data_IF_211519850561
#
_entry.id   IF_211519850561
#
_cell.length_a   1.000
_cell.length_b   1.000
_cell.length_c   1.000
_cell.angle_alpha   90.00
_cell.angle_beta   90.00
_cell.angle_gamma   90.00
#
_symmetry.space_group_name_H-M   'P 1'
#
loop_
_entity.id
_entity.type
_entity.pdbx_description
1 polymer ?
#
# COMPACT_ATOMS: atom_id res chain seq x y z
N UNK A 1 1.67 -21.61 -16.23
CA UNK A 1 1.88 -20.07 -15.61
C UNK A 1 2.06 -19.17 -16.66
N UNK A 2 1.80 -19.36 -17.56
CA UNK A 2 1.69 -18.77 -18.67
C UNK A 2 0.65 -17.18 -18.63
N UNK A 3 0.02 -17.45 -17.85
CA UNK A 3 -1.54 -16.69 -18.11
C UNK A 3 -1.82 -15.35 -17.21
N UNK A 4 -0.76 -15.23 -16.66
CA UNK A 4 -0.52 -13.89 -15.95
C UNK A 4 0.67 -13.23 -16.02
N UNK A 5 0.56 -11.62 -16.55
CA UNK A 5 1.51 -11.16 -16.58
C UNK A 5 2.58 -10.80 -15.47
N UNK A 6 4.03 -11.46 -15.81
CA UNK A 6 4.97 -11.86 -14.68
C UNK A 6 6.36 -10.90 -15.02
N UNK A 7 6.43 -9.56 -14.16
CA UNK A 7 8.01 -9.62 -14.00
C UNK A 7 8.63 -9.92 -12.94
N UNK A 8 10.27 -10.37 -13.45
CA UNK A 8 11.00 -11.02 -12.59
C UNK A 8 12.53 -10.64 -12.87
N UNK A 9 13.40 -10.55 -12.17
CA UNK A 9 14.95 -9.92 -12.41
C UNK A 9 15.37 -9.13 -12.92
N UNK A 10 14.69 -8.22 -12.52
CA UNK A 10 14.77 -6.80 -13.21
C UNK A 10 14.12 -6.55 -14.49
N UNK A 11 13.12 -7.27 -14.61
CA UNK A 11 11.58 -6.86 -16.01
C UNK A 11 11.41 -5.68 -15.62
N UNK A 12 10.81 -4.85 -16.04
CA UNK A 12 9.90 -4.00 -16.30
C UNK A 12 8.51 -4.19 -17.32
N UNK A 13 7.39 -4.32 -16.67
CA UNK A 13 6.45 -4.64 -17.06
C UNK A 13 5.64 -3.10 -17.31
N UNK A 14 5.58 -2.67 -18.62
CA UNK A 14 5.09 -1.95 -18.77
C UNK A 14 3.08 -1.96 -19.27
N UNK A 15 2.15 -1.60 -18.70
CA UNK A 15 0.85 -1.57 -18.70
C UNK A 15 -0.18 -0.18 -19.26
N UNK A 16 0.10 0.00 -20.12
CA UNK A 16 0.38 1.43 -21.01
C UNK A 16 -0.68 1.01 -22.08
N UNK A 17 -1.55 -0.20 -22.11
CA UNK A 17 -2.93 -0.20 -23.45
C UNK A 17 -2.97 1.29 -23.30
N UNK A 18 -4.10 1.56 -24.38
CA UNK A 18 -4.84 2.80 -24.77
C UNK A 18 -5.85 3.15 -23.68
N UNK A 19 -6.57 3.95 -23.26
CA UNK A 19 -7.61 4.02 -22.11
C UNK A 19 -9.49 3.29 -23.34
N UNK A 20 -9.09 2.98 -23.96
CA UNK A 20 -9.83 2.18 -24.59
C UNK A 20 -9.80 1.21 -24.98
N UNK A 21 -8.68 0.38 -24.60
CA UNK A 21 -8.48 -0.76 -24.76
C UNK A 21 -7.26 -1.09 -23.51
N UNK A 22 -7.87 -0.47 -22.03
CA UNK A 22 -6.97 -0.70 -20.92
C UNK A 22 -7.47 -2.23 -20.81
N UNK A 23 -7.48 -3.31 -20.65
CA UNK A 23 -7.90 -4.34 -20.35
C UNK A 23 -7.41 -4.71 -18.52
N UNK A 24 -8.40 -5.10 -18.24
CA UNK A 24 -8.32 -6.02 -17.13
C UNK A 24 -7.58 -7.07 -17.00
N UNK A 25 -6.36 -7.42 -15.93
CA UNK A 25 -5.10 -8.26 -15.92
C UNK A 25 -4.62 -8.34 -14.79
N UNK A 26 -4.34 -9.71 -14.46
CA UNK A 26 -3.64 -10.33 -12.78
C UNK A 26 -1.94 -10.07 -13.39
N UNK A 27 -1.44 -9.37 -12.45
CA UNK A 27 -0.18 -8.89 -12.62
C UNK A 27 0.55 -9.75 -11.56
N UNK A 28 1.85 -10.37 -11.52
CA UNK A 28 2.55 -10.47 -10.59
C UNK A 28 4.14 -9.94 -10.40
N UNK A 29 4.49 -9.15 -9.76
CA UNK A 29 6.03 -8.90 -9.56
C UNK A 29 6.75 -9.52 -8.50
N UNK A 30 8.34 -9.86 -8.81
CA UNK A 30 9.15 -11.00 -8.04
C UNK A 30 10.58 -10.40 -8.17
N UNK A 31 11.24 -10.57 -6.90
CA UNK A 31 12.58 -10.45 -6.63
C UNK A 31 13.54 -9.31 -8.26
N UNK A 32 13.61 -8.60 -7.68
CA UNK A 32 13.79 -7.18 -8.15
C UNK A 32 13.36 -6.84 -9.66
N UNK A 33 11.56 -7.32 -10.17
CA UNK A 33 11.04 -7.17 -11.02
C UNK A 33 10.36 -5.83 -10.62
N UNK A 34 10.07 -4.98 -11.70
CA UNK A 34 9.13 -3.76 -11.78
C UNK A 34 7.62 -3.76 -12.37
N UNK A 35 6.45 -3.62 -12.10
CA UNK A 35 5.60 -2.82 -12.87
C UNK A 35 5.01 -1.91 -12.76
N UNK A 36 4.78 -0.62 -14.56
CA UNK A 36 4.43 0.78 -13.95
C UNK A 36 2.71 0.04 -14.77
N UNK A 37 1.89 1.12 -14.00
CA UNK A 37 0.37 1.09 -14.46
C UNK A 37 -0.32 2.05 -14.77
N UNK A 38 -0.06 2.43 -16.17
CA UNK A 38 -0.50 4.18 -16.30
C UNK A 38 -2.06 3.94 -16.97
N UNK A 39 -2.39 2.92 -17.39
CA UNK A 39 -4.04 2.90 -18.17
C UNK A 39 -4.92 2.41 -17.31
N UNK A 40 -4.43 1.74 -16.60
CA UNK A 40 -5.93 0.66 -15.56
C UNK A 40 -6.63 1.96 -14.50
N UNK A 41 -8.29 1.81 -15.05
CA UNK A 41 -8.98 2.38 -14.02
C UNK A 41 -9.20 2.18 -12.10
N UNK A 42 -8.51 1.55 -11.52
CA UNK A 42 -7.71 0.81 -10.63
C UNK A 42 -7.07 -0.39 -10.62
N UNK A 43 -6.62 -0.35 -9.31
CA UNK A 43 -5.13 -1.56 -9.20
C UNK A 43 -5.71 -1.83 -7.96
N UNK A 44 -5.09 -2.89 -7.45
CA UNK A 44 -5.16 -3.53 -6.22
C UNK A 44 -3.66 -4.33 -5.99
N UNK A 45 -2.77 -4.04 -5.38
CA UNK A 45 -1.67 -5.36 -4.89
C UNK A 45 -1.33 -5.58 -3.75
N UNK A 46 -1.18 -6.99 -3.16
CA UNK A 46 -0.93 -7.54 -2.30
C UNK A 46 0.11 -8.16 -2.27
N UNK A 47 0.99 -7.79 -1.14
CA UNK A 47 2.47 -8.25 -0.32
C UNK A 47 2.39 -9.31 -0.09
N UNK A 48 2.38 -10.75 -1.03
CA UNK A 48 3.01 -11.96 -0.24
C UNK A 48 3.60 -12.53 0.76
N UNK A 49 4.98 -12.03 0.01
CA UNK A 49 6.25 -12.38 0.56
C UNK A 49 7.18 -11.30 0.38
N UNK A 50 8.27 -11.39 1.53
CA UNK A 50 9.25 -9.77 1.05
C UNK A 50 9.16 -8.46 1.26
N UNK A 51 9.62 -7.46 0.90
CA UNK A 51 9.17 -6.22 0.75
C UNK A 51 8.78 -5.86 -0.68
N UNK A 52 8.13 -4.65 -1.12
CA UNK A 52 8.12 -3.79 -2.57
C UNK A 52 8.02 -2.65 -2.09
N UNK A 53 8.21 -1.63 -2.71
CA UNK A 53 7.95 0.21 -2.85
C UNK A 53 7.10 -0.22 -3.88
N UNK A 54 5.71 0.91 -3.50
CA UNK A 54 5.01 1.58 -4.77
C UNK A 54 5.21 3.46 -4.65
N UNK A 55 5.35 3.69 -5.66
CA UNK A 55 5.78 5.29 -6.12
C UNK A 55 4.25 5.29 -6.84
N UNK A 56 3.44 6.26 -6.76
CA UNK A 56 2.16 6.73 -7.15
C UNK A 56 1.86 8.15 -7.30
N UNK A 57 1.35 8.54 -8.00
CA UNK A 57 0.88 10.06 -7.19
C UNK A 57 0.21 10.86 -5.81
N UNK A 58 0.36 9.94 -5.40
CA UNK A 58 -0.50 9.87 -3.70
C UNK A 58 0.75 10.01 -2.96
N UNK A 59 1.81 9.13 -3.09
CA UNK A 59 2.65 9.43 -2.67
C UNK A 59 4.07 7.78 -2.63
N UNK A 60 4.89 7.92 -1.76
CA UNK A 60 5.68 6.41 -2.06
C UNK A 60 5.57 5.60 -0.47
N UNK A 61 4.96 4.33 -0.93
CA UNK A 61 4.64 3.41 0.60
C UNK A 61 5.60 2.02 0.26
N UNK A 62 6.07 1.70 1.31
CA UNK A 62 6.36 0.27 1.34
C UNK A 62 5.25 -0.07 1.95
N UNK A 63 5.28 -1.82 1.15
CA UNK A 63 4.77 -2.89 1.22
C UNK A 63 5.41 -3.90 2.08
N UNK A 64 5.12 -4.01 2.92
CA UNK A 64 5.74 -5.30 3.84
C UNK A 64 5.16 -6.77 3.71
N UNK A 65 5.05 -7.95 3.81
CA UNK A 65 4.30 -9.12 3.55
C UNK A 65 3.02 -8.98 4.27
N UNK A 66 2.05 -9.37 3.72
CA UNK A 66 0.39 -8.81 4.05
C UNK A 66 0.26 -7.71 4.15
N UNK A 67 0.78 -6.26 3.61
CA UNK A 67 -0.01 -5.47 2.93
C UNK A 67 -0.43 -5.30 1.91
N UNK A 68 -1.43 -4.52 1.99
CA UNK A 68 -2.34 -4.16 0.57
C UNK A 68 -2.05 -2.79 0.23
N UNK A 69 -2.43 -2.24 -0.99
CA UNK A 69 -2.34 -0.75 -1.54
C UNK A 69 -3.68 -0.80 -2.59
N UNK A 70 -4.73 -0.16 -2.76
CA UNK A 70 -5.70 0.14 -3.87
C UNK A 70 -5.36 1.81 -4.05
N UNK A 71 -5.41 1.68 -5.59
CA UNK A 71 -5.10 3.14 -5.90
C UNK A 71 -5.96 2.71 -7.40
N UNK A 72 -6.27 4.35 -7.46
CA UNK A 72 -7.39 4.44 -8.51
C UNK A 72 -6.91 5.48 -9.83
N UNK A 73 -7.49 5.71 -10.91
CA UNK A 73 -6.94 5.80 -12.22
C UNK A 73 -5.62 6.77 -12.24
N UNK A 74 -5.69 7.70 -12.20
CA UNK A 74 -4.76 8.63 -11.51
C UNK A 74 -3.69 8.52 -11.29
N UNK A 75 -3.42 7.62 -10.63
CA UNK A 75 -2.62 7.35 -9.06
C UNK A 75 -0.84 6.64 -9.90
N UNK A 76 -1.10 6.53 -11.32
CA UNK A 76 -0.31 5.17 -11.94
C UNK A 76 0.92 5.35 -11.76
N UNK A 77 0.38 4.23 -10.30
CA UNK A 77 1.61 3.09 -9.57
C UNK A 77 3.00 2.48 -10.83
N UNK A 78 3.80 2.75 -9.74
CA UNK A 78 5.26 1.85 -10.37
C UNK A 78 5.47 1.35 -9.03
N UNK A 79 5.37 -0.27 -9.36
CA UNK A 79 5.90 -1.23 -8.26
C UNK A 79 6.91 -1.72 -8.06
N UNK A 80 8.17 -1.65 -7.47
CA UNK A 80 8.84 -2.51 -7.54
C UNK A 80 9.53 -4.02 -6.47
N UNK A 81 9.27 -4.66 -6.83
CA UNK A 81 9.80 -5.68 -5.06
C UNK A 81 11.50 -5.71 -5.52
N UNK A 82 11.45 -6.19 -3.91
CA UNK A 82 12.83 -6.16 -3.88
C UNK A 82 13.54 -7.24 -4.10
N UNK A 83 14.73 -7.93 -3.41
CA UNK A 83 15.45 -9.19 -3.81
C UNK A 83 15.16 -10.59 -3.92
N UNK A 84 13.98 -10.29 -2.25
CA UNK A 84 13.04 -11.49 -2.04
C UNK A 84 11.47 -11.24 -1.93
N UNK A 85 11.13 -10.25 -3.01
CA UNK A 85 9.37 -9.42 -2.67
C UNK A 85 8.97 -10.21 -3.96
N UNK A 86 7.46 -10.30 -3.02
CA UNK A 86 6.77 -11.17 -4.31
C UNK A 86 5.72 -10.50 -4.20
N UNK A 87 4.60 -10.12 -4.72
CA UNK A 87 3.47 -9.45 -5.20
C UNK A 87 2.49 -9.65 -5.71
N UNK A 88 1.58 -10.13 -6.15
CA UNK A 88 0.15 -10.27 -6.71
C UNK A 88 -0.77 -9.12 -6.88
N UNK A 89 -1.15 -8.47 -8.24
CA UNK A 89 -1.76 -7.18 -8.20
C UNK A 89 -3.10 -7.68 -9.31
N UNK A 90 -4.52 -6.67 -9.11
CA UNK A 90 -5.18 -6.75 -10.16
C UNK A 90 -5.51 -5.51 -10.71
N UNK A 91 -5.59 -5.25 -12.38
CA UNK A 91 -5.72 -3.67 -12.57
C UNK A 91 -7.03 -4.20 -12.87
N UNK A 92 -7.54 -3.44 -12.84
CA UNK A 92 -9.30 -3.00 -13.31
C UNK A 92 -9.30 -1.94 -14.67
N UNK A 93 -10.02 -2.38 -15.96
CA UNK A 93 -10.58 -1.39 -16.89
C UNK A 93 -11.85 -0.69 -16.09
N UNK A 94 -12.26 0.35 -16.49
CA UNK A 94 -13.30 1.26 -16.30
C UNK A 94 -14.51 0.39 -16.64
N UNK A 95 -14.41 -0.38 -17.18
CA UNK A 95 -15.75 -1.13 -17.28
C UNK A 95 -15.75 -2.38 -16.33
N UNK A 96 -14.60 -3.06 -16.01
CA UNK A 96 -15.01 -4.06 -14.94
C UNK A 96 -15.49 -3.65 -13.91
N UNK A 97 -14.66 -2.20 -13.30
CA UNK A 97 -15.19 -1.38 -12.15
C UNK A 97 -16.72 -0.76 -12.28
N UNK A 98 -17.39 -0.82 -13.58
CA UNK A 98 -18.99 -0.38 -13.69
C UNK A 98 -19.58 -1.87 -13.30
N UNK A 99 -19.11 -3.12 -14.01
CA UNK A 99 -19.93 -4.26 -13.89
C UNK A 99 -19.77 -4.53 -12.18
N UNK A 100 -18.63 -4.40 -11.56
CA UNK A 100 -18.39 -4.23 -9.81
C UNK A 100 -19.26 -3.82 -9.20
N UNK A 101 -19.26 -2.48 -9.40
CA UNK A 101 -20.51 -2.04 -8.87
C UNK A 101 -21.56 -1.97 -8.90
N UNK A 102 -22.11 -2.79 -10.11
CA UNK A 102 -23.41 -3.34 -9.97
C UNK A 102 -23.86 -4.99 -9.51
N UNK A 103 -22.95 -5.64 -9.36
CA UNK A 103 -23.11 -7.02 -8.92
C UNK A 103 -22.81 -6.71 -7.33
N UNK A 104 -22.31 -6.04 -6.82
CA UNK A 104 -22.00 -6.16 -4.99
C UNK A 104 -22.24 -4.75 -4.96
N UNK A 105 -23.34 -4.55 -3.68
CA UNK A 105 -23.24 -3.05 -3.06
C UNK A 105 -22.02 -3.10 -2.49
N UNK A 106 -20.40 -3.50 -2.84
CA UNK A 106 -19.22 -3.14 -2.40
C UNK A 106 -18.37 -2.18 -3.70
N UNK A 107 -18.05 -1.09 -3.13
CA UNK A 107 -16.95 -0.45 -3.73
C UNK A 107 -16.16 -0.63 -3.60
N UNK A 108 -14.86 -0.62 -4.58
CA UNK A 108 -13.40 -0.87 -4.51
C UNK A 108 -12.85 0.75 -4.05
N UNK A 109 -12.15 1.33 -2.82
CA UNK A 109 -12.18 2.44 -2.91
C UNK A 109 -10.13 2.51 -2.75
N UNK A 110 -9.22 3.56 -3.09
CA UNK A 110 -8.14 3.77 -2.76
C UNK A 110 -7.88 3.57 -1.21
N UNK A 111 -6.59 3.26 -0.81
CA UNK A 111 -6.53 3.00 0.49
C UNK A 111 -5.52 1.61 0.62
N UNK A 112 -4.72 1.78 2.23
CA UNK A 112 -3.95 0.89 2.11
C UNK A 112 -4.41 -0.23 3.41
N UNK A 113 -4.05 -1.06 3.68
CA UNK A 113 -4.13 -1.71 5.24
C UNK A 113 -3.18 -3.06 5.14
N UNK A 114 -3.39 -3.80 6.19
CA UNK A 114 -2.68 -5.23 6.87
C UNK A 114 -3.81 -6.69 6.29
N UNK A 115 -3.54 -7.69 5.68
CA UNK A 115 -4.52 -9.18 5.92
C UNK A 115 -3.61 -9.77 6.46
N UNK A 116 -4.48 -10.61 7.00
CA UNK A 116 -3.69 -11.98 7.94
C UNK A 116 -3.18 -12.78 6.89
N UNK A 117 -2.41 -13.34 7.27
CA UNK A 117 -1.75 -15.00 6.57
C UNK A 117 -2.98 -15.67 5.56
N UNK A 118 -3.95 -15.64 6.55
CA UNK A 118 -5.09 -16.94 5.76
C UNK A 118 -5.84 -15.98 4.83
N UNK A 119 -5.96 -14.70 4.81
CA UNK A 119 -6.69 -13.90 3.89
C UNK A 119 -5.68 -13.62 2.63
N UNK A 120 -4.47 -13.46 2.83
CA UNK A 120 -3.26 -13.36 2.00
C UNK A 120 -3.25 -14.79 1.20
N UNK A 121 -3.74 -16.24 1.43
CA UNK A 121 -3.08 -17.19 0.97
C UNK A 121 -4.50 -17.55 0.12
N UNK A 122 -5.96 -16.65 0.22
CA UNK A 122 -7.16 -16.81 0.06
C UNK A 122 -6.94 -15.61 -1.28
N UNK A 123 -6.32 -14.56 -1.43
CA UNK A 123 -6.24 -13.64 -2.27
C UNK A 123 -5.27 -14.63 -3.36
N UNK A 124 -4.11 -15.19 -3.00
CA UNK A 124 -3.51 -15.62 -3.63
C UNK A 124 -4.42 -16.96 -4.57
N UNK A 125 -4.96 -17.54 -4.38
CA UNK A 125 -6.15 -18.79 -4.78
C UNK A 125 -6.48 -17.99 -5.31
N UNK A 126 -7.46 -17.01 -5.39
CA UNK A 126 -8.21 -16.29 -6.08
C UNK A 126 -7.86 -15.49 -6.87
N UNK A 127 -6.82 -15.16 -7.10
CA UNK A 127 -5.81 -14.29 -8.12
C UNK A 127 -5.14 -15.62 -9.19
N UNK A 128 -5.06 -17.12 -8.85
CA UNK A 128 -4.85 -17.82 -9.69
C UNK A 128 -5.14 -18.34 -10.55
N UNK A 129 -6.91 -18.42 -10.15
CA UNK A 129 -8.24 -18.65 -10.50
C UNK A 129 -8.53 -17.80 -11.63
N UNK A 130 -8.57 -16.30 -11.32
CA UNK A 130 -8.50 -15.55 -11.88
C UNK A 130 -7.71 -15.62 -12.96
N UNK A 131 -6.50 -15.68 -12.53
CA UNK A 131 -4.96 -15.49 -13.71
C UNK A 131 -5.61 -16.19 -14.85
N UNK A 132 -6.02 -17.65 -14.96
CA UNK A 132 -6.61 -18.81 -15.61
C UNK A 132 -7.67 -18.68 -16.71
N UNK A 133 -8.24 -17.65 -16.47
CA UNK A 133 -9.58 -17.32 -17.25
C UNK A 133 -10.10 -16.20 -17.35
N UNK A 134 -8.87 -14.93 -17.24
CA UNK A 134 -8.63 -13.94 -17.81
C UNK A 134 -7.80 -14.14 -19.58
N UNK A 135 -6.74 -14.86 -19.47
CA UNK A 135 -6.30 -15.21 -20.35
C UNK A 135 -6.90 -16.35 -21.59
N UNK A 136 -7.58 -15.61 -22.34
CA UNK A 136 -7.81 -16.11 -23.50
C UNK A 136 -7.81 -15.48 -24.99
N UNK A 137 -6.47 -14.84 -25.35
CA UNK A 137 -6.14 -14.22 -26.36
C UNK A 137 -6.97 -14.44 -27.63
N UNK A 138 -7.27 -15.46 -28.25
CA UNK A 138 -8.24 -15.85 -29.12
C UNK A 138 -9.80 -15.14 -29.51
N UNK A 139 -10.26 -15.00 -28.38
CA UNK A 139 -11.72 -14.38 -28.36
C UNK A 139 -11.58 -13.39 -28.33
N UNK A 140 -12.35 -12.44 -29.14
CA UNK A 140 -12.60 -10.86 -29.08
C UNK A 140 -14.01 -10.95 -28.53
N UNK A 141 -13.92 -11.56 -27.40
CA UNK A 141 -15.32 -11.24 -26.30
C UNK A 141 -14.57 -10.81 -25.09
N UNK A 142 -15.59 -9.82 -24.53
CA UNK A 142 -15.07 -9.06 -23.32
C UNK A 142 -14.50 -9.85 -22.38
N UNK A 143 -13.65 -9.58 -21.76
CA UNK A 143 -13.11 -10.29 -20.11
C UNK A 143 -14.54 -10.56 -19.54
N UNK A 144 -14.54 -11.92 -19.03
CA UNK A 144 -15.46 -12.26 -18.32
C UNK A 144 -15.27 -11.92 -16.94
N UNK A 145 -16.24 -10.79 -16.66
CA UNK A 145 -16.20 -10.01 -15.07
C UNK A 145 -16.24 -10.98 -14.13
N UNK A 146 -17.45 -12.08 -14.49
CA UNK A 146 -18.40 -13.19 -13.64
C UNK A 146 -16.88 -13.69 -13.16
N UNK A 147 -15.66 -13.72 -13.72
CA UNK A 147 -14.56 -14.89 -13.27
C UNK A 147 -13.78 -14.37 -12.71
N UNK A 148 -14.09 -13.02 -12.40
CA UNK A 148 -13.46 -11.89 -11.25
C UNK A 148 -14.13 -11.92 -10.12
N UNK A 149 -15.23 -12.30 -10.33
CA UNK A 149 -16.36 -11.79 -9.00
C UNK A 149 -15.44 -12.27 -7.52
N UNK A 150 -15.53 -13.73 -7.61
CA UNK A 150 -14.98 -14.14 -6.07
C UNK A 150 -13.19 -13.08 -5.41
N UNK A 151 -12.52 -12.86 -6.30
CA UNK A 151 -11.37 -12.15 -5.96
C UNK A 151 -12.14 -10.71 -5.67
N UNK A 152 -12.71 -9.95 -6.31
CA UNK A 152 -13.08 -8.58 -6.09
C UNK A 152 -14.00 -8.58 -4.76
N UNK A 153 -14.80 -9.49 -5.20
CA UNK A 153 -15.73 -9.74 -3.39
C UNK A 153 -14.86 -9.91 -2.36
N UNK A 154 -13.87 -10.39 -2.18
CA UNK A 154 -12.89 -10.85 -1.15
C UNK A 154 -12.23 -9.94 -1.04
N UNK A 155 -11.58 -8.92 -2.09
CA UNK A 155 -10.77 -7.92 -1.93
C UNK A 155 -11.88 -6.35 -1.44
N UNK A 156 -12.84 -6.35 -1.68
CA UNK A 156 -14.16 -6.07 -1.09
C UNK A 156 -14.28 -5.95 0.31
N UNK A 157 -14.24 -7.45 0.88
CA UNK A 157 -14.26 -8.02 2.49
C UNK A 157 -13.27 -7.21 3.11
N UNK A 158 -11.94 -6.88 2.35
CA UNK A 158 -10.74 -6.54 3.59
C UNK A 158 -11.04 -5.18 3.43
N UNK A 159 -11.71 -4.62 2.51
CA UNK A 159 -11.67 -3.01 2.83
C UNK A 159 -13.02 -3.18 4.07
N UNK A 160 -13.92 -3.59 4.18
CA UNK A 160 -15.00 -3.49 5.27
C UNK A 160 -14.93 -2.71 5.83
N UNK A 161 -14.32 -2.39 6.61
CA UNK A 161 -13.67 -1.74 7.77
C UNK A 161 -14.09 0.00 7.31
N UNK A 162 -13.10 0.28 6.14
CA UNK A 162 -13.18 1.28 5.42
C UNK A 162 -14.51 1.64 4.93
N UNK A 163 -15.63 0.72 4.48
CA UNK A 163 -16.08 1.03 3.94
C UNK A 163 -17.79 1.30 4.89
N UNK A 164 -17.61 0.52 6.13
CA UNK A 164 -18.18 1.19 7.16
C UNK A 164 -18.81 2.33 7.52
N UNK A 165 -17.49 3.63 7.52
CA UNK A 165 -17.23 4.56 7.21
C UNK A 165 -17.84 5.81 6.17
N UNK A 166 -18.58 5.00 5.48
CA UNK A 166 -19.17 5.69 4.39
C UNK A 166 -20.79 6.38 4.78
N UNK A 167 -21.12 5.77 5.79
CA UNK A 167 -22.54 6.23 6.22
C UNK A 167 -22.22 7.75 6.77
N UNK A 168 -20.40 7.82 7.89
CA UNK A 168 -20.79 9.06 8.42
C UNK A 168 -20.51 10.52 7.34
N UNK A 169 -20.21 10.41 5.90
CA UNK A 169 -19.94 10.89 4.83
C UNK A 169 -21.24 12.04 4.45
N UNK A 170 -21.33 13.26 3.92
CA UNK A 170 -22.13 14.09 4.27
C UNK A 170 -22.62 13.33 2.65
N UNK A 171 -24.13 13.57 2.68
CA UNK A 171 -25.14 13.41 1.21
C UNK A 171 -26.03 12.95 1.91
N UNK A 172 -27.08 13.07 1.15
CA UNK A 172 -28.83 12.63 1.20
C UNK A 172 -28.60 11.18 0.40
N UNK A 173 -28.25 11.06 -1.03
CA UNK A 173 -27.72 9.70 -1.32
C UNK A 173 -26.70 9.05 -1.21
N UNK A 174 -26.73 7.46 -1.56
CA UNK A 174 -25.81 6.39 -0.75
C UNK A 174 -24.79 6.87 -2.22
N UNK A 175 -25.13 7.37 -3.14
CA UNK A 175 -24.11 7.02 -4.61
C UNK A 175 -23.00 8.58 -4.09
N UNK A 176 -23.72 9.86 -3.49
CA UNK A 176 -23.15 10.54 -2.86
C UNK A 176 -21.75 11.21 -1.79
N UNK A 177 -22.58 9.95 -0.40
CA UNK A 177 -21.67 9.54 0.30
C UNK A 177 -20.35 8.36 -0.04
N UNK A 178 -20.65 7.52 -1.07
CA UNK A 178 -19.58 6.81 -1.85
C UNK A 178 -18.83 8.02 -2.13
N UNK A 179 -19.15 8.81 -3.16
CA UNK A 179 -17.93 9.42 -3.93
C UNK A 179 -17.18 10.66 -3.12
N UNK A 180 -17.64 11.19 -1.57
CA UNK A 180 -17.44 11.76 -1.06
C UNK A 180 -16.25 10.77 0.03
N UNK A 181 -16.52 9.86 0.48
CA UNK A 181 -15.77 8.75 1.21
C UNK A 181 -14.77 8.53 0.02
N UNK A 182 -14.72 8.23 -1.51
CA UNK A 182 -13.63 7.91 -2.39
C UNK A 182 -12.47 9.02 -2.00
N UNK A 183 -13.02 10.33 -2.30
CA UNK A 183 -12.24 11.38 -2.45
C UNK A 183 -11.51 11.98 -1.15
N UNK A 184 -12.00 11.50 0.04
CA UNK A 184 -11.55 12.21 1.50
C UNK A 184 -10.10 10.37 1.53
N UNK A 185 -10.66 9.05 0.97
CA UNK A 185 -9.71 8.01 1.08
C UNK A 185 -8.39 8.43 0.59
N UNK A 186 -9.08 9.37 -0.91
CA UNK A 186 -7.60 9.58 -1.58
C UNK A 186 -6.71 10.26 -0.76
N UNK A 187 -7.17 11.27 -0.41
CA UNK A 187 -6.59 12.78 0.51
C UNK A 187 -6.37 11.94 1.86
N UNK A 188 -6.18 10.39 2.41
CA UNK A 188 -6.00 9.93 3.52
C UNK A 188 -4.70 8.91 3.14
N UNK A 189 -4.60 8.55 1.77
CA UNK A 189 -3.72 7.79 1.48
C UNK A 189 -2.30 8.81 0.72
N UNK A 190 -3.10 9.90 0.53
CA UNK A 190 -2.05 11.16 0.26
C UNK A 190 -1.17 11.32 1.47
N UNK A 191 -1.72 12.03 2.26
CA UNK A 191 -0.90 12.06 3.95
C UNK A 191 -0.12 10.56 3.86
N UNK A 192 -0.67 9.78 3.94
CA UNK A 192 0.24 8.32 3.97
C UNK A 192 1.35 7.61 3.32
N UNK A 193 1.40 8.51 1.91
CA UNK A 193 2.37 8.76 1.03
C UNK A 193 3.51 9.74 1.19
N UNK A 194 3.41 10.59 2.14
CA UNK A 194 3.92 11.71 2.26
C UNK A 194 3.96 12.17 3.96
N UNK A 195 4.55 11.50 4.51
CA UNK A 195 4.93 11.17 5.65
C UNK A 195 6.43 11.95 5.62
N UNK A 196 7.15 12.49 4.68
CA UNK A 196 8.14 13.31 4.74
C UNK A 196 8.34 14.27 4.55
N UNK A 197 7.62 15.12 4.55
CA UNK A 197 6.85 16.47 4.62
C UNK A 197 5.65 16.90 5.38
N UNK A 198 4.81 18.06 5.55
CA UNK A 198 4.04 18.95 6.32
C UNK A 198 3.62 19.28 4.75
N UNK A 199 2.04 18.23 4.53
CA UNK A 199 1.33 18.66 3.69
C UNK A 199 0.68 19.63 3.89
N UNK A 200 -0.30 20.31 3.12
CA UNK A 200 -1.02 22.06 3.31
C UNK A 200 -2.00 21.14 2.99
N UNK A 201 -3.38 21.72 3.32
CA UNK A 201 -4.38 21.38 3.67
C UNK A 201 -5.19 21.74 2.35
N UNK A 202 -4.36 22.93 1.84
CA UNK A 202 -4.91 23.34 -0.17
C UNK A 202 -4.55 22.41 -0.94
N UNK A 203 -3.15 21.87 -0.68
CA UNK A 203 -3.04 20.38 -1.96
C UNK A 203 -4.48 19.23 -1.72
N UNK A 204 -4.70 18.96 -0.08
CA UNK A 204 -5.90 17.86 0.07
C UNK A 204 -7.17 18.61 -0.46
N UNK A 205 -7.11 19.59 -0.27
CA UNK A 205 -8.52 20.31 -0.94
C UNK A 205 -8.37 20.36 -2.26
N UNK A 206 -7.52 20.57 -3.52
CA UNK A 206 -7.14 20.42 -4.63
C UNK A 206 -7.04 18.92 -5.03
N UNK A 207 -6.24 18.08 -4.46
CA UNK A 207 -6.87 16.80 -4.85
C UNK A 207 -8.11 15.99 -4.60
N UNK A 208 -8.59 16.86 -3.87
CA UNK A 208 -10.37 16.48 -3.57
C UNK A 208 -11.30 17.09 -4.22
N UNK A 209 -11.20 18.01 -5.01
CA UNK A 209 -11.78 19.48 -5.77
C UNK A 209 -12.88 19.73 -4.31
N UNK A 210 -12.58 20.03 -3.42
CA UNK A 210 -13.09 20.59 -2.07
C UNK A 210 -12.68 21.99 -1.77
N UNK A 211 -13.53 22.85 -1.79
CA UNK A 211 -13.21 24.12 -0.53
C UNK A 211 -12.41 23.31 0.86
N UNK A 212 -10.80 24.26 0.78
CA UNK A 212 -10.51 23.73 2.39
C UNK A 212 -10.98 23.79 3.74
N UNK A 213 -12.52 24.29 3.57
CA UNK A 213 -13.15 24.69 4.57
C UNK A 213 -14.15 22.98 4.61
N UNK A 214 -15.09 22.42 3.24
CA UNK A 214 -15.49 21.66 3.37
C UNK A 214 -14.63 20.51 3.71
N UNK A 215 -13.34 20.08 3.19
CA UNK A 215 -13.01 19.04 3.17
C UNK A 215 -12.19 18.73 5.00
N UNK A 216 -11.73 19.82 5.62
CA UNK A 216 -11.23 20.22 6.80
C UNK A 216 -12.25 19.28 8.11
N UNK A 217 -13.91 20.00 7.84
CA UNK A 217 -14.98 19.45 8.21
C UNK A 217 -14.94 17.99 8.22
N UNK A 218 -15.31 17.59 6.35
CA UNK A 218 -15.39 16.34 6.36
C UNK A 218 -14.86 15.15 6.99
N UNK A 219 -13.21 15.89 6.32
CA UNK A 219 -12.50 14.90 7.25
C UNK A 219 -12.22 14.36 8.66
N UNK A 220 -12.57 15.50 9.91
CA UNK A 220 -12.64 15.57 10.58
C UNK A 220 -13.77 14.60 11.18
N UNK A 221 -15.24 14.86 10.33
CA UNK A 221 -15.76 14.29 10.58
C UNK A 221 -16.23 12.27 10.44
N UNK A 222 -15.16 12.38 9.35
CA UNK A 222 -14.88 10.96 8.75
C UNK A 222 -13.98 10.49 9.94
N UNK A 223 -13.11 10.55 10.29
CA UNK A 223 -11.94 10.39 10.49
C UNK A 223 -11.27 11.04 12.46
N UNK A 224 -11.90 11.38 13.02
CA UNK A 224 -12.32 11.43 14.26
C UNK A 224 -11.14 12.81 14.99
N UNK A 225 -10.48 13.04 13.32
CA UNK A 225 -9.19 14.00 13.62
C UNK A 225 -9.14 14.91 12.41
N UNK A 226 -8.44 16.22 12.66
CA UNK A 226 -8.03 16.88 11.64
C UNK A 226 -6.86 16.69 10.51
N UNK A 227 -6.86 16.95 9.49
CA UNK A 227 -6.16 16.64 8.16
C UNK A 227 -4.68 17.06 9.00
N UNK A 228 -4.13 17.86 9.93
CA UNK A 228 -3.36 18.79 10.45
C UNK A 228 -2.80 17.52 11.56
N UNK A 229 -3.91 16.75 12.29
CA UNK A 229 -3.68 16.14 13.82
C UNK A 229 -3.21 14.80 12.98
N UNK A 230 -3.61 14.73 11.72
CA UNK A 230 -3.53 13.15 11.09
C UNK A 230 -2.05 13.05 10.38
N UNK A 231 -1.61 14.24 9.83
CA UNK A 231 -0.45 14.56 9.03
C UNK A 231 0.37 14.27 10.26
N UNK A 232 0.46 14.64 11.18
CA UNK A 232 1.70 14.93 12.17
C UNK A 232 1.32 12.87 13.02
N UNK A 233 0.38 12.61 13.07
CA UNK A 233 0.00 11.22 13.70
C UNK A 233 1.67 9.88 12.69
N UNK A 234 1.14 10.33 11.42
CA UNK A 234 1.53 9.89 10.23
C UNK A 234 2.78 9.85 9.82
N UNK A 235 3.67 10.98 10.49
CA UNK A 235 4.71 11.45 10.39
C UNK A 235 5.53 10.55 11.47
N UNK A 236 4.99 10.94 12.79
CA UNK A 236 5.60 10.26 13.81
C UNK A 236 5.31 8.69 13.43
N UNK A 237 4.08 8.02 13.07
CA UNK A 237 4.52 6.81 13.12
C UNK A 237 5.26 5.73 12.10
N UNK A 238 5.90 7.22 11.29
CA UNK A 238 6.79 7.02 9.55
C UNK A 238 8.23 6.83 10.61
N UNK A 239 8.57 7.97 11.33
CA UNK A 239 10.09 7.93 12.35
C UNK A 239 9.91 6.92 12.87
N UNK A 240 8.91 6.28 13.81
CA UNK A 240 8.64 5.10 14.11
C UNK A 240 9.50 4.18 13.55
N UNK A 241 8.81 3.50 12.54
CA UNK A 241 9.28 2.85 12.07
C UNK A 241 10.63 2.99 11.14
N UNK A 242 11.21 4.12 10.69
CA UNK A 242 12.69 4.08 10.59
C UNK A 242 13.33 3.93 11.66
N UNK A 243 13.01 4.51 12.60
CA UNK A 243 14.07 4.30 13.92
C UNK A 243 14.03 2.34 13.96
N UNK A 244 13.19 1.54 13.96
CA UNK A 244 13.13 -0.05 13.68
C UNK A 244 14.03 -0.70 12.89
N UNK A 245 13.73 -0.19 11.89
CA UNK A 245 14.23 -0.92 10.39
C UNK A 245 15.47 -0.53 9.87
N UNK A 246 15.86 0.97 9.97
CA UNK A 246 17.37 1.29 10.09
C UNK A 246 18.52 1.82 10.88
N UNK A 247 19.80 2.05 10.77
CA UNK A 247 20.31 2.35 11.47
C UNK A 247 20.46 4.22 11.03
N UNK A 248 20.07 4.62 10.67
CA UNK A 248 19.90 6.59 10.61
C UNK A 248 20.10 6.94 11.80
N UNK A 249 21.20 7.57 11.79
CA UNK A 249 21.03 8.81 12.71
C UNK A 249 19.60 9.65 13.43
N UNK A 250 19.16 9.97 14.80
CA UNK A 250 17.95 10.27 14.94
C UNK A 250 17.50 11.73 14.12
N UNK A 251 18.39 12.52 14.04
CA UNK A 251 19.03 13.33 13.01
C UNK A 251 17.96 13.11 11.56
N UNK A 252 18.35 12.65 10.83
CA UNK A 252 18.24 12.28 9.53
C UNK A 252 16.72 11.34 9.79
N UNK A 253 16.25 10.56 10.36
CA UNK A 253 15.10 9.89 10.84
C UNK A 253 14.10 11.36 11.15
N UNK A 254 14.33 12.88 11.91
CA UNK A 254 13.43 13.74 12.49
C UNK A 254 13.59 14.09 10.74
N UNK A 255 14.71 13.90 9.55
CA UNK A 255 14.43 15.31 8.66
C UNK A 255 13.60 14.13 7.68
N UNK A 256 13.97 12.82 7.71
CA UNK A 256 13.34 12.18 6.63
C UNK A 256 11.94 11.88 7.09
N UNK A 257 11.62 12.73 8.07
CA UNK A 257 10.12 12.80 9.31
C UNK A 257 9.05 14.09 8.38
N UNK A 258 10.05 14.79 8.08
CA UNK A 258 9.56 16.32 7.91
C UNK A 258 9.75 17.47 9.02
N UNK A 259 10.76 16.97 9.99
CA UNK A 259 10.87 17.98 10.61
C UNK A 259 12.15 18.80 10.40
N UNK A 260 12.15 19.73 10.49
CA UNK A 260 13.41 21.00 10.35
C UNK A 260 14.31 21.07 11.36
N UNK A 261 13.92 20.54 12.47
CA UNK A 261 14.94 20.79 13.73
C UNK A 261 14.60 19.27 14.89
N UNK A 262 15.98 18.89 15.00
CA UNK A 262 15.60 17.77 16.24
C UNK A 262 15.21 18.00 17.53
N UNK A 263 15.26 19.66 17.86
CA UNK A 263 14.50 19.59 19.25
C UNK A 263 12.34 19.41 19.19
N UNK A 264 12.47 20.02 18.01
CA UNK A 264 11.00 19.41 17.63
C UNK A 264 10.39 18.59 17.26
N UNK A 265 11.19 17.42 16.70
CA UNK A 265 10.84 15.95 16.73
C UNK A 265 10.65 15.27 18.20
N UNK A 266 12.08 15.84 19.17
CA UNK A 266 12.09 15.09 20.17
C UNK A 266 11.13 15.26 20.60
N UNK A 267 10.53 16.53 21.27
CA UNK A 267 9.21 16.58 21.59
C UNK A 267 8.15 16.09 21.18
N UNK A 268 7.87 16.39 20.21
CA UNK A 268 6.41 15.45 19.13
C UNK A 268 6.71 13.91 19.33
N UNK A 269 7.48 13.36 19.43
CA UNK A 269 8.21 11.65 19.36
C UNK A 269 7.93 11.79 20.75
N UNK A 270 8.43 12.23 21.86
CA UNK A 270 8.48 11.68 23.49
C UNK A 270 6.57 11.89 23.16
N UNK A 271 5.64 12.81 22.95
CA UNK A 271 4.55 13.25 23.47
C UNK A 271 3.25 12.11 22.71
N UNK A 272 3.79 11.50 21.62
CA UNK A 272 3.03 10.47 21.20
C UNK A 272 3.56 9.49 21.80
N UNK A 273 4.67 8.77 22.15
CA UNK A 273 5.05 7.54 22.41
C UNK A 273 5.47 7.17 24.00
N UNK A 274 5.70 8.50 24.89
CA UNK A 274 6.02 8.28 25.71
C UNK A 274 7.42 8.39 26.21
N UNK A 275 8.45 7.81 25.62
CA UNK A 275 10.07 7.87 25.36
C UNK A 275 9.98 8.75 24.45
N UNK A 276 11.57 8.88 24.49
CA UNK A 276 12.88 9.12 23.93
C UNK A 276 12.85 8.54 22.43
N UNK A 277 13.30 8.88 21.02
CA UNK A 277 13.56 8.41 19.80
C UNK A 277 14.68 7.47 20.22
N UNK A 278 15.96 7.89 20.96
CA UNK A 278 16.88 6.56 21.33
C UNK A 278 16.46 5.40 22.38
N UNK A 279 15.65 5.48 23.20
CA UNK A 279 15.36 4.80 23.94
C UNK A 279 14.04 3.64 23.27
N UNK A 280 13.18 4.45 22.19
CA UNK A 280 12.76 3.46 21.77
C UNK A 280 13.29 2.74 20.69
N UNK A 281 13.83 3.26 19.79
CA UNK A 281 15.37 2.12 19.41
C UNK A 281 15.92 1.38 20.19
N UNK A 282 16.33 1.61 21.07
CA UNK A 282 17.42 0.45 21.98
C UNK A 282 16.55 -0.19 22.38
N UNK A 283 14.95 -0.19 22.67
CA UNK A 283 14.32 -1.20 23.29
C UNK A 283 13.46 -2.18 21.71
N UNK A 284 13.10 -1.54 20.69
CA UNK A 284 13.45 -2.12 19.41
C UNK A 284 13.93 -3.37 18.95
N UNK A 285 15.16 -3.01 18.64
CA UNK A 285 16.59 -3.83 19.47
C UNK A 285 16.57 -4.58 20.08
N UNK A 286 16.19 -4.34 21.22
CA UNK A 286 16.88 -5.48 22.36
C UNK A 286 15.57 -6.68 22.10
N UNK A 287 14.13 -6.47 21.58
CA UNK A 287 13.08 -7.29 21.51
C UNK A 287 12.98 -8.02 20.12
N UNK A 288 14.30 -7.60 19.29
CA UNK A 288 14.62 -8.98 18.14
C UNK A 288 15.19 -9.89 18.75
N UNK A 289 14.40 -11.16 18.49
CA UNK A 289 14.87 -12.52 18.48
C UNK A 289 16.13 -12.95 18.23
N UNK A 290 16.82 -12.76 18.63
CA UNK A 290 18.65 -13.37 17.85
C UNK A 290 18.60 -14.38 17.20
N UNK A 291 18.46 -13.84 15.81
CA UNK A 291 18.71 -14.50 14.82
C UNK A 291 20.27 -15.14 14.16
N UNK A 292 21.57 -14.31 15.23
CA UNK A 292 22.65 -14.29 14.95
C UNK A 292 23.67 -15.30 16.03
N UNK A 293 23.41 -16.32 16.32
CA UNK A 293 24.01 -17.64 16.69
C UNK A 293 23.85 -18.75 15.97
N UNK A 294 24.11 -18.87 14.90
CA UNK A 294 24.57 -19.98 14.14
C UNK A 294 25.60 -19.77 13.33
N UNK A 295 27.06 -19.64 13.95
CA UNK A 295 27.78 -20.19 12.80
C UNK A 295 29.01 -20.05 14.18
N UNK A 296 29.35 -20.74 15.13
CA UNK A 296 30.06 -21.17 15.61
C UNK A 296 30.39 -22.45 15.27
N UNK A 297 31.57 -22.31 13.54
CA UNK A 297 32.51 -23.45 13.40
C UNK A 297 33.54 -23.81 14.18
N UNK A 298 33.70 -24.98 15.61
CA UNK A 298 34.67 -25.03 16.26
C UNK A 298 36.09 -25.29 15.02
N UNK A 299 37.25 -24.36 15.13
CA UNK A 299 38.11 -24.59 15.06
C UNK A 299 38.80 -25.98 15.38
N UNK A 300 39.66 -26.97 15.03
CA UNK A 300 39.87 -28.33 15.07
C UNK A 300 41.28 -27.61 15.25
N UNK A 301 41.73 -27.78 16.46
CA UNK A 301 43.43 -27.80 16.61
C UNK A 301 44.07 -28.77 15.81
N UNK A 302 45.35 -28.63 14.91
CA UNK A 302 45.98 -29.44 14.26
C UNK A 302 46.98 -29.71 15.56
N UNK A 303 47.27 -30.74 15.90
CA UNK A 303 47.94 -31.22 16.96
C UNK A 303 49.33 -31.43 15.85
N UNK A 304 50.46 -31.24 15.94
CA UNK A 304 51.44 -31.21 15.20
C UNK A 304 52.40 -32.65 16.37
N UNK A 305 52.38 -33.57 16.03
CA UNK A 305 53.36 -34.40 16.51
C UNK A 305 54.36 -34.85 15.65
N UNK A 306 55.24 -34.87 15.60
CA UNK A 306 56.95 -35.41 14.97
C UNK A 306 57.21 -36.58 15.40
N UNK A 307 57.82 -36.78 13.71
CA UNK A 307 59.54 -37.63 14.08
C UNK A 307 59.57 -38.11 12.58
#
# INVERSE_FOLDING_TARGET
>A
MEQAQWADRGQLLQLDTPEASAQTCCVAVSRLGSAQVSAAAFSVWVQLRGTSWVEAKEGKFRLRRGDWIALEKDSRPLLQADRHGFSVGLTLSAEALRVVSQFAECSLYAGRGHVSCRDARIVLRLWREAAKRIVAPESAMPVDVAALRPILLHLAGLQRELASRIQRCPGRSRSRKRQVFGRLQRAHLYLQGNCDRVVRISELAALTSFSSWYFSKTFHCLYDESPQAASARMRMDHAANLLKDTSMMIGEVAAASGFDNCCSFARAFRARFGESATGYRSAALSSRPDSAKATGVPRKAVTADGT
#
